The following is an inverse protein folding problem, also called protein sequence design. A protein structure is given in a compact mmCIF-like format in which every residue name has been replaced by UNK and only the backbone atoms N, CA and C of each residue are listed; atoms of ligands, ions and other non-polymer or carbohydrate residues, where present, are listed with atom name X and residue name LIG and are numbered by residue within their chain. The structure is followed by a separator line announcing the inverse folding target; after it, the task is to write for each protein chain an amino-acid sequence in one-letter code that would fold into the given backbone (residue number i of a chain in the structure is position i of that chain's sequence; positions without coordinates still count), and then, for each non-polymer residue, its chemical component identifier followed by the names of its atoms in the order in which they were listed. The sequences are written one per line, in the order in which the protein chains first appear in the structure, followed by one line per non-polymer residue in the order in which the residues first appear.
data_IF_854482802616
#
_entry.id   IF_854482802616
#
_cell.length_a   1.000
_cell.length_b   1.000
_cell.length_c   1.000
_cell.angle_alpha   90.00
_cell.angle_beta   90.00
_cell.angle_gamma   90.00
#
_symmetry.space_group_name_H-M   'P 1'
#
loop_
_entity.id
_entity.type
_entity.pdbx_description
1 polymer ?
#
# COMPACT_ATOMS: atom_id res chain seq x y z
N UNK A 1 12.50 -9.86 -13.29
CA UNK A 1 13.04 -8.80 -11.65
C UNK A 1 12.21 -7.09 -11.94
N UNK A 2 13.06 -6.54 -12.29
CA UNK A 2 12.96 -5.23 -12.00
C UNK A 2 11.10 -5.04 -12.32
N UNK A 3 10.72 -5.91 -13.35
CA UNK A 3 9.05 -5.21 -13.76
C UNK A 3 7.87 -5.54 -12.80
N UNK A 4 8.43 -6.63 -11.98
CA UNK A 4 7.78 -7.41 -10.68
C UNK A 4 7.77 -5.95 -9.38
N UNK A 5 8.83 -5.56 -9.79
CA UNK A 5 9.50 -4.58 -8.67
C UNK A 5 8.45 -3.04 -8.64
N UNK A 6 8.64 -2.82 -10.00
CA UNK A 6 7.65 -1.63 -10.45
C UNK A 6 6.40 -1.94 -10.36
N UNK A 7 5.58 -2.99 -10.96
CA UNK A 7 4.52 -3.29 -10.03
C UNK A 7 4.34 -3.37 -8.59
N UNK A 8 5.24 -4.32 -7.80
CA UNK A 8 4.61 -3.73 -6.10
C UNK A 8 5.02 -2.38 -5.94
N UNK A 9 6.17 -1.21 -6.28
CA UNK A 9 6.05 -0.11 -5.69
C UNK A 9 4.46 0.37 -6.33
N UNK A 10 4.12 0.63 -7.80
CA UNK A 10 2.91 0.66 -7.83
C UNK A 10 1.85 0.82 -6.74
N UNK A 11 1.82 -0.39 -6.49
CA UNK A 11 0.68 -0.60 -5.64
C UNK A 11 0.70 -0.58 -4.25
N UNK A 12 2.26 -0.54 -3.73
CA UNK A 12 2.55 0.18 -2.52
C UNK A 12 2.02 1.99 -2.50
N UNK A 13 2.42 2.26 -3.60
CA UNK A 13 2.24 3.97 -3.62
C UNK A 13 0.35 3.82 -3.89
N UNK A 14 -0.18 3.31 -4.10
CA UNK A 14 -1.69 3.34 -4.48
C UNK A 14 -2.29 3.00 -2.70
N UNK A 15 -1.67 2.13 -2.52
CA UNK A 15 -2.24 1.95 -0.87
C UNK A 15 -1.58 2.89 -0.08
N UNK A 16 -0.52 3.39 -0.28
CA UNK A 16 -0.52 4.91 0.67
C UNK A 16 -1.32 5.72 0.37
N UNK A 17 -1.78 6.29 -0.82
CA UNK A 17 -2.74 7.11 -1.15
C UNK A 17 -3.98 7.04 -0.93
N UNK A 18 -4.51 5.63 -0.49
CA UNK A 18 -5.63 5.50 -0.27
C UNK A 18 -5.64 5.86 1.39
N UNK A 19 -4.87 5.33 2.17
CA UNK A 19 -4.39 5.43 3.22
C UNK A 19 -4.79 6.59 4.13
N UNK A 20 -3.46 7.40 3.25
CA UNK A 20 -3.77 9.29 3.52
C UNK A 20 -5.56 9.70 3.25
N UNK A 21 -6.12 9.53 2.29
CA UNK A 21 -7.26 9.85 2.20
C UNK A 21 -8.26 8.99 3.02
N UNK A 22 -7.93 7.73 3.59
CA UNK A 22 -8.77 7.48 4.37
C UNK A 22 -8.51 8.03 5.81
N UNK A 23 -7.55 8.14 6.17
CA UNK A 23 -7.21 9.33 7.38
C UNK A 23 -7.91 10.64 7.11
N UNK A 24 -8.22 11.31 6.23
CA UNK A 24 -8.46 12.72 6.42
C UNK A 24 -10.03 12.29 6.74
N UNK A 25 -10.46 11.59 5.87
CA UNK A 25 -11.76 11.03 5.99
C UNK A 25 -12.11 10.98 7.92
N UNK A 26 -11.46 9.94 8.10
CA UNK A 26 -11.76 9.69 9.69
C UNK A 26 -11.32 10.62 10.60
N UNK A 27 -10.28 11.83 10.19
CA UNK A 27 -9.99 13.06 11.05
C UNK A 27 -11.74 14.06 10.72
N UNK A 28 -11.98 14.04 9.49
CA UNK A 28 -13.19 15.27 9.65
C UNK A 28 -14.03 14.61 10.17
N UNK A 29 -14.50 13.14 9.50
CA UNK A 29 -15.62 12.64 9.86
C UNK A 29 -16.02 11.72 11.77
N UNK A 30 -14.61 11.37 11.98
CA UNK A 30 -14.77 10.70 13.40
C UNK A 30 -14.43 11.70 14.26
N UNK A 31 -13.28 11.99 14.23
CA UNK A 31 -12.21 12.74 15.31
C UNK A 31 -12.66 13.94 15.75
N UNK A 32 -13.37 15.43 14.58
CA UNK A 32 -13.72 16.10 14.91
C UNK A 32 -15.03 15.96 15.45
N UNK A 33 -15.93 15.56 15.21
CA UNK A 33 -16.98 14.80 15.78
C UNK A 33 -17.31 14.32 17.17
N UNK A 34 -16.02 13.84 17.58
CA UNK A 34 -16.15 12.94 18.74
C UNK A 34 -15.94 13.84 19.83
N UNK A 35 -17.46 13.49 21.04
CA UNK A 35 -18.03 14.50 22.30
C UNK A 35 -17.28 13.53 23.43
N UNK A 36 -17.20 12.53 23.27
CA UNK A 36 -17.20 11.62 24.56
C UNK A 36 -15.35 10.95 24.56
N UNK A 37 -15.22 11.02 25.37
CA UNK A 37 -13.66 9.96 25.87
C UNK A 37 -13.64 8.76 25.25
N UNK A 38 -14.13 7.86 25.03
CA UNK A 38 -14.48 6.71 24.83
C UNK A 38 -14.79 6.96 23.19
N UNK A 39 -15.17 7.66 22.47
CA UNK A 39 -15.54 8.39 21.13
C UNK A 39 -14.26 9.22 20.30
N UNK A 40 -13.21 9.77 21.44
CA UNK A 40 -12.42 10.12 21.01
C UNK A 40 -10.97 9.01 20.96
N UNK A 41 -11.25 7.95 21.74
CA UNK A 41 -10.17 6.97 22.33
C UNK A 41 -10.61 6.54 20.58
N UNK A 42 -11.83 5.33 20.69
CA UNK A 42 -12.21 4.78 18.82
C UNK A 42 -11.26 5.91 18.00
N UNK A 43 -11.64 6.92 17.65
CA UNK A 43 -11.24 7.97 16.88
C UNK A 43 -9.53 7.48 17.03
N UNK A 44 -9.09 7.99 17.60
CA UNK A 44 -7.56 7.64 17.50
C UNK A 44 -6.84 6.17 17.42
N UNK A 45 -7.71 5.07 17.29
CA UNK A 45 -7.71 3.70 17.66
C UNK A 45 -7.34 3.99 15.83
N UNK A 46 -8.54 4.67 15.29
CA UNK A 46 -8.77 4.06 14.08
C UNK A 46 -7.33 4.74 13.15
N UNK A 47 -7.26 5.80 13.53
CA UNK A 47 -6.13 7.08 12.86
C UNK A 47 -4.80 5.96 13.35
N UNK A 48 -4.57 5.95 14.67
CA UNK A 48 -3.35 4.37 14.62
C UNK A 48 -3.40 3.41 13.62
N UNK A 49 -4.67 2.81 13.90
CA UNK A 49 -4.69 1.66 12.41
C UNK A 49 -4.07 2.44 11.12
N UNK A 50 -4.68 3.56 10.80
CA UNK A 50 -4.32 3.82 9.17
C UNK A 50 -2.90 3.86 9.30
N UNK A 51 -2.17 4.68 10.16
CA UNK A 51 -0.85 5.12 10.06
C UNK A 51 0.21 3.68 10.24
N UNK A 52 -0.22 2.89 10.94
CA UNK A 52 0.25 1.47 10.73
C UNK A 52 0.02 0.71 9.28
N UNK A 53 -0.62 0.97 8.27
CA UNK A 53 -1.08 0.42 7.19
C UNK A 53 0.17 1.93 6.62
N UNK A 54 0.23 2.81 6.52
CA UNK A 54 0.85 3.39 5.95
C UNK A 54 1.99 3.29 5.84
N UNK A 55 2.76 2.46 7.08
CA UNK A 55 4.39 2.45 7.51
C UNK A 55 4.46 1.17 6.60
N UNK A 56 3.63 0.56 6.95
CA UNK A 56 3.75 -1.04 6.04
C UNK A 56 3.82 -0.71 4.56
N UNK A 57 3.21 0.18 3.89
CA UNK A 57 3.20 0.64 2.26
C UNK A 57 4.39 1.28 2.47
N UNK A 58 4.88 2.00 2.94
CA UNK A 58 6.08 3.09 2.96
C UNK A 58 7.25 1.88 2.78
N UNK A 59 7.23 1.05 4.09
CA UNK A 59 8.69 -0.16 3.88
C UNK A 59 8.73 -0.94 2.62
N UNK A 60 7.09 -1.05 2.11
CA UNK A 60 7.33 -2.13 0.98
C UNK A 60 7.93 -1.00 -0.22
N UNK A 61 7.12 -0.03 0.06
CA UNK A 61 8.03 1.13 -1.33
C UNK A 61 9.62 0.98 -1.37
N UNK A 62 9.99 1.46 -0.34
CA UNK A 62 11.05 1.74 -0.22
C UNK A 62 12.05 0.31 -0.35
N UNK A 63 11.61 -1.01 0.02
CA UNK A 63 12.40 -2.38 -0.15
C UNK A 63 12.09 -2.85 -2.14
N UNK A 64 10.95 -1.93 -2.38
CA UNK A 64 11.43 -2.01 -4.11
C UNK A 64 11.78 -0.87 -4.82
N UNK A 65 12.38 0.26 -4.14
CA UNK A 65 12.98 1.34 -4.89
C UNK A 65 14.50 0.52 -4.77
N UNK A 66 15.00 0.22 -3.38
CA UNK A 66 16.51 -0.19 -3.66
C UNK A 66 16.38 -1.57 -4.07
N UNK A 67 15.56 -2.50 -4.46
CA UNK A 67 16.03 -3.55 -5.24
C UNK A 67 15.85 -2.72 -6.74
N UNK A 68 14.89 -2.09 -6.76
CA UNK A 68 15.26 -1.13 -8.52
C UNK A 68 16.88 -0.18 -8.65
N UNK A 69 17.24 -0.04 -7.74
CA UNK A 69 18.73 0.78 -7.98
C UNK A 69 19.52 -0.59 -8.28
N UNK A 70 18.97 -1.09 -7.36
CA UNK A 70 20.53 -2.75 -7.54
C UNK A 70 20.18 -3.32 -8.53
N UNK A 71 19.19 -3.46 -9.05
CA UNK A 71 18.72 -4.07 -10.60
C UNK A 71 19.13 -3.33 -11.58
N UNK A 72 19.64 -2.33 -11.53
CA UNK A 72 20.35 -1.00 -12.87
C UNK A 72 18.91 -0.50 -13.18
N UNK A 73 18.41 -0.06 -12.66
CA UNK A 73 16.82 0.76 -13.21
C UNK A 73 17.09 1.64 -14.14
N UNK A 74 16.65 1.80 -15.30
CA UNK A 74 17.05 2.88 -16.10
C UNK A 74 16.88 4.82 -15.28
N UNK A 75 16.89 5.39 -15.54
CA UNK A 75 17.45 7.33 -15.24
C UNK A 75 16.06 7.33 -14.82
N UNK A 76 15.37 7.19 -16.39
CA UNK A 76 13.59 7.36 -16.48
C UNK A 76 12.90 7.01 -15.35
N UNK A 77 13.01 5.61 -15.27
CA UNK A 77 12.48 5.35 -14.45
C UNK A 77 12.48 5.40 -12.49
N UNK A 78 13.65 5.67 -12.49
CA UNK A 78 14.06 6.74 -10.75
C UNK A 78 13.61 7.87 -10.98
N UNK A 79 13.46 8.56 -11.70
CA UNK A 79 12.83 9.72 -12.05
C UNK A 79 11.54 9.62 -12.01
N UNK A 80 10.80 8.60 -11.97
CA UNK A 80 9.19 8.85 -11.43
C UNK A 80 9.07 7.89 -10.40
N UNK A 81 10.46 6.88 -9.95
CA UNK A 81 10.00 6.48 -8.33
C UNK A 81 11.08 6.95 -7.56
N UNK A 82 10.77 8.33 -6.87
CA UNK A 82 11.74 8.77 -5.84
C UNK A 82 11.99 8.21 -4.92
N UNK A 83 12.84 8.95 -3.75
CA UNK A 83 12.74 8.30 -2.73
C UNK A 83 11.59 8.32 -1.69
N UNK A 84 11.09 7.86 -0.83
CA UNK A 84 9.83 8.37 0.16
C UNK A 84 10.71 8.52 1.41
N UNK A 85 10.57 10.43 1.34
CA UNK A 85 10.82 10.52 2.85
C UNK A 85 9.95 10.53 3.85
N UNK A 86 10.14 10.57 4.96
CA UNK A 86 9.23 10.88 6.31
C UNK A 86 8.57 12.01 6.24
N UNK A 87 9.25 13.37 5.39
CA UNK A 87 8.18 14.69 5.73
C UNK A 87 6.96 14.13 4.35
N UNK A 88 7.11 13.58 3.35
CA UNK A 88 5.67 13.03 2.34
C UNK A 88 4.99 12.67 3.24
N UNK A 89 5.40 11.68 4.46
CA UNK A 89 3.96 11.44 5.06
C UNK A 89 3.54 11.70 6.29
N UNK A 90 4.23 12.90 6.49
CA UNK A 90 3.51 13.84 7.33
C UNK A 90 2.27 14.91 7.44
N UNK A 91 0.93 14.69 6.91
CA UNK A 91 -0.14 14.78 6.33
C UNK A 91 0.09 16.56 6.58
N UNK A 92 0.03 17.06 5.97
CA UNK A 92 -0.45 18.61 5.94
C UNK A 92 -2.26 18.65 5.56
N UNK A 93 -2.56 18.53 6.67
CA UNK A 93 -4.04 18.09 7.01
C UNK A 93 -5.15 19.69 5.88
N UNK A 94 -4.27 20.56 5.64
CA UNK A 94 -4.75 21.04 5.43
C UNK A 94 -4.70 20.92 3.72
N UNK A 95 -4.39 20.16 3.24
CA UNK A 95 -4.11 20.09 1.95
C UNK A 95 -4.95 19.46 1.37
N UNK A 96 -5.80 18.30 2.37
CA UNK A 96 -6.88 17.76 2.25
C UNK A 96 -8.34 18.16 2.35
N UNK A 97 -8.34 19.67 2.95
CA UNK A 97 -9.16 20.35 3.11
C UNK A 97 -9.92 20.97 1.90
N UNK A 98 -9.22 21.60 1.10
CA UNK A 98 -9.67 22.22 0.21
C UNK A 98 -10.39 21.63 -1.03
N UNK A 99 -11.41 21.86 -1.87
CA UNK A 99 -11.95 21.50 -2.89
C UNK A 99 -11.53 22.65 -3.58
N UNK A 100 -10.05 22.90 -4.14
CA UNK A 100 -9.53 24.03 -5.28
C UNK A 100 -8.50 23.55 -5.88
N UNK A 101 -9.12 22.59 -6.88
CA UNK A 101 -8.06 22.00 -8.07
C UNK A 101 -6.97 22.87 -8.22
N UNK A 102 -7.02 24.18 -8.55
CA UNK A 102 -6.50 25.09 -8.90
C UNK A 102 -5.20 25.50 -8.58
N UNK A 103 -4.91 25.40 -7.22
CA UNK A 103 -3.59 26.23 -6.46
C UNK A 103 -3.09 24.93 -5.48
N UNK A 104 -3.19 23.34 -5.30
CA UNK A 104 -2.76 22.73 -3.92
C UNK A 104 -1.78 21.63 -4.79
N UNK A 105 -1.54 21.49 -5.73
CA UNK A 105 -0.53 20.52 -6.54
C UNK A 105 1.30 21.09 -6.16
N UNK A 106 1.27 22.03 -6.00
CA UNK A 106 2.65 22.68 -5.34
C UNK A 106 3.26 21.61 -4.04
N UNK A 107 2.47 21.47 -3.09
CA UNK A 107 2.97 21.13 -1.75
C UNK A 107 2.54 19.53 -1.46
N UNK A 108 2.04 18.88 -2.84
CA UNK A 108 1.78 17.80 -2.59
C UNK A 108 3.37 17.05 -2.48
N UNK A 109 3.02 16.09 -2.52
CA UNK A 109 4.66 15.00 -2.59
C UNK A 109 4.11 14.15 -3.66
N UNK A 110 5.69 14.12 -4.46
CA UNK A 110 5.70 13.99 -5.94
C UNK A 110 4.78 12.46 -6.15
N UNK A 111 4.59 11.83 -5.54
CA UNK A 111 3.83 10.52 -5.47
C UNK A 111 1.87 11.14 -6.03
N UNK A 112 1.55 11.73 -5.48
CA UNK A 112 0.19 12.31 -5.91
C UNK A 112 0.38 13.05 -7.09
N UNK A 113 1.32 13.28 -7.87
CA UNK A 113 1.47 13.63 -9.13
C UNK A 113 2.14 12.85 -10.29
N UNK A 114 1.86 11.95 -9.15
CA UNK A 114 1.87 10.45 -10.14
C UNK A 114 0.87 9.77 -10.93
N UNK A 115 0.17 10.19 -11.78
CA UNK A 115 -0.93 10.41 -12.83
C UNK A 115 -0.79 8.76 -13.33
N UNK A 116 -1.32 7.82 -12.23
CA UNK A 116 -1.67 6.62 -12.83
C UNK A 116 -2.33 6.21 -14.10
N UNK A 117 -2.13 7.06 -14.90
CA UNK A 117 -2.40 6.32 -16.53
C UNK A 117 -0.95 6.73 -17.60
N UNK A 118 -0.23 6.28 -17.75
CA UNK A 118 0.72 6.39 -18.89
C UNK A 118 0.89 4.95 -19.53
N UNK A 119 0.04 3.56 -19.17
CA UNK A 119 0.23 2.39 -19.74
C UNK A 119 -1.29 1.88 -20.44
N UNK A 120 -1.81 2.90 -20.21
CA UNK A 120 -3.32 2.87 -20.42
C UNK A 120 -3.60 3.04 -21.92
N UNK A 121 -2.49 3.04 -22.92
CA UNK A 121 -2.87 2.53 -24.50
C UNK A 121 -2.79 1.40 -24.66
N UNK A 122 -2.12 0.32 -23.99
CA UNK A 122 -2.28 -1.04 -23.71
C UNK A 122 -3.36 -1.28 -22.43
N UNK A 123 -4.36 -2.84 -23.05
CA UNK A 123 -5.00 -3.84 -22.27
C UNK A 123 -3.82 -3.70 -20.89
N UNK A 124 -2.83 -3.50 -20.94
CA UNK A 124 -2.05 -3.62 -19.30
C UNK A 124 -2.33 -3.84 -18.59
N UNK A 125 -3.67 -3.10 -17.99
CA UNK A 125 -3.92 -2.69 -16.85
C UNK A 125 -5.06 -3.53 -16.18
N UNK A 126 -5.75 -4.25 -17.45
CA UNK A 126 -6.17 -5.22 -17.07
C UNK A 126 -5.73 -6.77 -16.50
N UNK A 127 -4.68 -6.84 -17.14
CA UNK A 127 -3.71 -7.97 -16.83
C UNK A 127 -2.81 -8.14 -15.89
N UNK A 128 -2.85 -6.56 -15.05
CA UNK A 128 -2.13 -6.49 -14.05
C UNK A 128 -3.47 -6.58 -13.01
N UNK A 129 -4.33 -6.55 -13.49
CA UNK A 129 -5.50 -6.89 -12.27
C UNK A 129 -5.83 -8.29 -12.23
N UNK A 130 -5.63 -8.90 -13.44
CA UNK A 130 -5.85 -10.02 -13.64
C UNK A 130 -4.79 -11.00 -13.10
N UNK A 131 -3.40 -10.59 -12.91
CA UNK A 131 -2.19 -10.82 -12.52
C UNK A 131 -2.24 -11.09 -10.89
N UNK A 132 -2.60 -9.95 -10.57
CA UNK A 132 -2.76 -9.68 -8.74
C UNK A 132 -3.50 -11.24 -8.53
N UNK A 133 -4.81 -10.83 -9.35
CA UNK A 133 -6.00 -12.09 -8.80
C UNK A 133 -5.16 -13.28 -9.15
N UNK A 134 -4.63 -13.49 -9.81
CA UNK A 134 -4.00 -14.91 -10.12
C UNK A 134 -3.00 -15.17 -9.18
N UNK A 135 -2.66 -14.12 -8.67
CA UNK A 135 -1.62 -13.99 -7.69
C UNK A 135 -1.76 -14.79 -6.31
N UNK A 136 -3.13 -14.45 -5.97
CA UNK A 136 -3.80 -13.78 -5.00
C UNK A 136 -4.09 -15.33 -4.93
N UNK A 137 -4.92 -16.20 -5.87
CA UNK A 137 -5.22 -17.20 -6.31
C UNK A 137 -4.26 -18.72 -6.05
N UNK A 138 -2.96 -18.11 -6.33
CA UNK A 138 -1.84 -19.17 -6.35
C UNK A 138 -1.92 -19.12 -4.75
N UNK A 139 -1.80 -18.10 -4.03
CA UNK A 139 -1.01 -17.59 -2.90
C UNK A 139 -1.89 -18.82 -1.94
N UNK A 140 -3.29 -19.16 -2.22
CA UNK A 140 -4.39 -19.29 -1.38
C UNK A 140 -4.30 -20.62 -1.17
N UNK A 141 -3.84 -21.78 -2.85
CA UNK A 141 -3.96 -22.85 -3.34
C UNK A 141 -2.72 -23.15 -2.33
N UNK A 142 -1.65 -22.46 -2.00
CA UNK A 142 -0.13 -23.03 -1.66
C UNK A 142 -0.59 -23.27 -0.34
N UNK A 143 -0.87 -22.10 0.26
CA UNK A 143 -1.62 -22.27 2.10
C UNK A 143 -2.48 -23.06 2.04
N UNK A 144 -3.36 -23.62 1.52
CA UNK A 144 -4.37 -24.74 1.54
C UNK A 144 -3.56 -25.93 1.73
N UNK A 145 -2.27 -26.28 0.46
CA UNK A 145 -1.75 -27.10 0.63
C UNK A 145 -1.29 -27.65 1.91
N UNK A 146 -0.34 -26.52 2.26
CA UNK A 146 0.51 -26.12 3.09
C UNK A 146 -0.16 -26.95 4.67
N UNK A 147 -1.57 -26.18 4.67
CA UNK A 147 -2.25 -26.68 5.75
C UNK A 147 -2.00 -28.12 6.03
N UNK A 148 -2.83 -28.39 4.15
CA UNK A 148 -2.95 -30.23 4.23
C UNK A 148 -1.74 -30.83 4.94
N UNK A 149 -0.80 -30.81 4.07
CA UNK A 149 0.40 -31.09 4.83
C UNK A 149 0.62 -31.05 6.53
N UNK A 150 0.77 -29.71 6.94
CA UNK A 150 1.25 -29.94 8.37
C UNK A 150 -0.01 -30.90 9.83
N UNK A 151 -1.34 -30.60 8.67
CA UNK A 151 -1.95 -31.83 9.25
C UNK A 151 -2.14 -33.41 9.41
N UNK A 152 -1.51 -33.91 8.22
CA UNK A 152 -0.78 -35.39 7.65
C UNK A 152 0.34 -35.47 8.58
N UNK A 153 1.12 -34.35 8.34
CA UNK A 153 2.59 -34.76 9.00
C UNK A 153 1.73 -35.00 10.83
N UNK A 154 1.29 -34.10 11.37
CA UNK A 154 0.72 -34.27 12.75
C UNK A 154 0.14 -35.78 12.95
N UNK A 155 -0.95 -36.23 11.92
CA UNK A 155 -1.12 -37.57 11.51
C UNK A 155 -0.13 -38.45 11.62
N UNK A 156 0.66 -38.72 11.10
CA UNK A 156 1.68 -39.37 10.78
C UNK A 156 2.17 -39.87 12.14
N UNK A 157 2.84 -38.62 12.92
CA UNK A 157 2.97 -38.52 14.04
C UNK A 157 2.57 -38.98 14.73
N UNK A 158 1.09 -38.53 15.48
CA UNK A 158 0.04 -39.55 16.28
C UNK A 158 0.02 -41.05 15.96
N UNK A 159 0.32 -41.35 14.92
CA UNK A 159 0.06 -43.17 14.85
C UNK A 159 1.82 -43.70 15.05
N UNK A 160 2.69 -43.22 14.67
CA UNK A 160 3.89 -43.56 14.93
C UNK A 160 4.42 -43.38 16.83
N UNK A 161 3.54 -42.88 17.21
CA UNK A 161 3.80 -42.63 19.16
C UNK A 161 2.70 -43.54 19.27
N UNK A 162 1.95 -44.48 19.01
CA UNK A 162 1.37 -45.39 19.31
C UNK A 162 1.58 -46.74 19.20
#
# INVERSE_FOLDING_TARGET
ELQLQIGQANNALHGLCLALANKAVVFRGVVWKATSYSMRMHAWQMVNSIDSSMKQEAVIYRRCWEAMIALGADPGTLTWFQELLKSHMTIDTAAFTQNAHDHCTSNLPWFWSIDIPRDTRSKSWLTKSKAVKDQWEEEEALLCTEFQWAINFFKYHARKWR
#
